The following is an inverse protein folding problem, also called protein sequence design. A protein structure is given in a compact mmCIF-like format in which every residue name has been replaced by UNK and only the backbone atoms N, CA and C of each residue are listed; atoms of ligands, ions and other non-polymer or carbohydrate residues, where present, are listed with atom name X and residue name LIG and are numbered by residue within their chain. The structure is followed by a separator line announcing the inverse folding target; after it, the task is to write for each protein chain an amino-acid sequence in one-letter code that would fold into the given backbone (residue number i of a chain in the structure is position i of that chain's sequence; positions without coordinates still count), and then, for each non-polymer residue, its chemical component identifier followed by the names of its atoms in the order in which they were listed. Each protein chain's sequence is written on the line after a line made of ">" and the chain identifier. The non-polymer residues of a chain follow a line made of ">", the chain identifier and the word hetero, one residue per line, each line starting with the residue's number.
data_IF_567310370716
#
_entry.id   IF_567310370716
#
_cell.length_a   1.000
_cell.length_b   1.000
_cell.length_c   1.000
_cell.angle_alpha   90.00
_cell.angle_beta   90.00
_cell.angle_gamma   90.00
#
_symmetry.space_group_name_H-M   'P 1'
#
loop_
_entity.id
_entity.type
_entity.pdbx_description
1 polymer ?
#
# COMPACT_ATOMS: atom_id res chain seq x y z
N UNK A 1 -10.68 0.25 23.23
CA UNK A 1 -10.55 0.61 22.27
C UNK A 1 -10.00 2.04 22.26
N UNK A 2 -9.13 2.48 21.45
CA UNK A 2 -8.31 3.77 21.62
C UNK A 2 -9.39 4.84 20.79
N UNK A 3 -9.65 5.88 21.32
CA UNK A 3 -10.88 6.99 21.51
C UNK A 3 -10.47 7.86 20.26
N UNK A 4 -9.19 7.48 19.16
CA UNK A 4 -8.98 8.46 18.07
C UNK A 4 -9.32 7.36 16.63
N UNK A 5 -9.86 6.39 17.53
CA UNK A 5 -10.18 5.80 16.02
C UNK A 5 -11.99 5.40 15.83
N UNK A 6 -12.13 4.94 14.37
CA UNK A 6 -13.59 5.53 14.92
C UNK A 6 -14.52 3.90 15.63
N UNK A 7 -15.68 3.80 15.86
CA UNK A 7 -16.68 3.22 16.53
C UNK A 7 -16.76 1.89 15.78
N UNK A 8 -16.49 1.95 14.71
CA UNK A 8 -16.86 0.62 13.45
C UNK A 8 -15.76 0.54 12.78
N UNK A 9 -14.48 0.30 13.54
CA UNK A 9 -13.36 0.40 12.50
C UNK A 9 -13.50 -0.69 11.43
N UNK A 10 -13.64 -1.80 11.86
CA UNK A 10 -13.96 -2.62 10.25
C UNK A 10 -14.63 -1.78 9.15
N UNK A 11 -15.74 -1.70 9.02
CA UNK A 11 -16.08 -0.85 7.88
C UNK A 11 -15.55 0.47 7.67
N UNK A 12 -14.81 1.29 8.49
CA UNK A 12 -13.73 2.44 8.55
C UNK A 12 -12.98 2.21 7.45
N UNK A 13 -12.22 0.90 7.69
CA UNK A 13 -11.00 0.38 7.04
C UNK A 13 -11.64 -0.47 5.72
N UNK A 14 -12.76 -0.98 5.37
CA UNK A 14 -13.35 -1.86 3.94
C UNK A 14 -13.23 0.20 3.38
N UNK A 15 -14.32 1.17 3.65
CA UNK A 15 -15.21 2.07 2.69
C UNK A 15 -13.97 3.36 2.70
N UNK A 16 -13.07 3.72 3.80
CA UNK A 16 -11.74 4.82 3.60
C UNK A 16 -10.38 4.28 4.23
N UNK A 17 -9.70 3.02 2.82
CA UNK A 17 -8.63 2.69 3.67
C UNK A 17 -7.73 3.40 4.10
N UNK A 18 -7.36 4.23 3.70
CA UNK A 18 -6.02 5.19 2.78
C UNK A 18 -5.87 6.39 4.27
N UNK A 19 -7.41 7.01 4.64
CA UNK A 19 -7.60 7.84 5.94
C UNK A 19 -7.19 6.60 7.04
N UNK A 20 -7.95 5.65 7.24
CA UNK A 20 -7.48 4.55 8.09
C UNK A 20 -6.12 3.93 8.74
N UNK A 21 -5.66 3.63 7.30
CA UNK A 21 -4.06 3.26 7.15
C UNK A 21 -3.31 4.66 7.91
N UNK A 22 -3.22 5.61 7.58
CA UNK A 22 -2.54 6.74 7.79
C UNK A 22 -2.88 7.16 9.41
N UNK A 23 -4.33 7.06 9.46
CA UNK A 23 -4.41 7.47 10.68
C UNK A 23 -4.07 6.32 12.07
N UNK A 24 -4.18 5.28 12.07
CA UNK A 24 -3.58 3.63 12.26
C UNK A 24 -2.10 4.25 12.64
N UNK A 25 -1.25 4.48 11.71
CA UNK A 25 0.41 4.50 11.91
C UNK A 25 0.70 5.64 12.79
N UNK A 26 0.06 6.43 12.84
CA UNK A 26 0.73 7.55 13.50
C UNK A 26 0.41 6.96 14.85
N UNK A 27 -0.83 6.74 15.33
CA UNK A 27 -1.11 5.92 16.50
C UNK A 27 0.06 4.87 17.17
N UNK A 28 0.35 4.44 15.96
CA UNK A 28 1.41 3.54 16.46
C UNK A 28 2.82 3.56 17.36
N UNK A 29 2.92 5.16 16.30
CA UNK A 29 4.26 5.89 16.80
C UNK A 29 5.42 5.31 15.93
N UNK A 30 5.00 4.37 15.01
CA UNK A 30 5.70 3.58 13.72
C UNK A 30 6.56 4.39 12.71
N UNK A 31 6.22 6.02 12.88
CA UNK A 31 6.79 7.21 11.97
C UNK A 31 8.69 7.36 12.74
N UNK A 32 9.62 7.36 11.77
CA UNK A 32 10.74 7.36 12.25
C UNK A 32 11.20 9.03 11.53
N UNK A 33 10.79 9.06 10.42
CA UNK A 33 10.81 10.68 9.74
C UNK A 33 9.56 11.41 10.04
N UNK A 34 8.37 11.47 10.21
CA UNK A 34 7.47 11.81 10.49
C UNK A 34 6.57 12.23 12.04
N UNK A 35 7.66 12.18 12.52
CA UNK A 35 7.66 12.78 14.14
C UNK A 35 6.36 13.54 14.57
N UNK A 36 6.38 14.45 14.20
CA UNK A 36 5.66 15.64 14.24
C UNK A 36 4.00 15.89 13.73
N UNK A 37 3.63 14.93 12.88
CA UNK A 37 2.29 15.23 12.26
C UNK A 37 1.31 14.44 13.34
N UNK A 38 0.18 15.22 13.45
CA UNK A 38 -0.75 15.23 14.12
C UNK A 38 -2.09 14.55 13.31
N UNK A 39 -2.82 14.18 14.08
CA UNK A 39 -4.13 13.55 13.10
C UNK A 39 -5.28 14.56 12.32
N UNK A 40 -4.73 15.95 12.91
CA UNK A 40 -5.63 16.83 12.40
C UNK A 40 -4.71 17.35 11.10
N UNK A 41 -3.44 17.36 11.13
CA UNK A 41 -3.21 17.06 9.53
C UNK A 41 -3.61 16.61 8.60
N UNK A 42 -3.64 15.06 8.53
CA UNK A 42 -3.99 13.97 7.85
C UNK A 42 -5.65 14.40 7.24
N UNK A 43 -6.43 15.21 7.74
CA UNK A 43 -7.44 15.94 6.97
C UNK A 43 -6.75 16.82 6.06
N UNK A 44 -6.60 17.50 6.27
CA UNK A 44 -5.82 18.67 4.79
C UNK A 44 -4.09 17.60 4.06
N UNK A 45 -4.02 16.76 4.23
CA UNK A 45 -3.84 15.99 2.92
C UNK A 45 -4.10 16.67 1.15
N UNK A 46 -3.09 17.17 0.48
CA UNK A 46 -3.83 17.59 -1.08
C UNK A 46 -3.72 16.56 -1.85
N UNK A 47 -4.96 17.01 -2.84
CA UNK A 47 -5.06 16.22 -3.82
C UNK A 47 -6.01 14.77 -3.67
N UNK A 48 -6.06 14.22 -4.82
CA UNK A 48 -7.27 13.27 -4.80
C UNK A 48 -6.64 11.96 -5.11
N UNK A 49 -7.03 10.99 -4.75
CA UNK A 49 -7.18 9.68 -4.98
C UNK A 49 -6.66 8.94 -5.99
N UNK A 50 -7.68 9.73 -7.10
CA UNK A 50 -7.62 9.59 -8.28
C UNK A 50 -6.26 9.72 -9.01
N UNK A 51 -5.71 10.93 -8.26
CA UNK A 51 -4.07 11.41 -9.12
C UNK A 51 -3.24 11.54 -8.39
N UNK A 52 -2.17 10.41 -9.65
CA UNK A 52 -0.48 9.67 -8.26
C UNK A 52 0.29 10.80 -8.36
N UNK A 53 -0.08 12.29 -8.91
CA UNK A 53 1.20 12.84 -8.97
C UNK A 53 1.05 13.80 -7.77
N UNK A 54 -0.82 13.36 -6.99
CA UNK A 54 -0.39 13.89 -5.66
C UNK A 54 -0.77 12.65 -4.65
N UNK A 55 0.23 13.60 -3.01
CA UNK A 55 0.23 12.81 -2.13
C UNK A 55 -0.71 11.50 -1.67
N UNK A 56 -2.03 11.73 -1.85
CA UNK A 56 -3.06 11.01 -1.39
C UNK A 56 -3.26 9.99 -2.55
N UNK A 57 -3.03 10.62 -3.86
CA UNK A 57 -3.17 9.18 -5.17
C UNK A 57 -1.81 8.53 -4.95
N UNK A 58 -0.59 9.13 -4.57
CA UNK A 58 0.48 8.04 -5.27
C UNK A 58 0.13 6.94 -3.59
N UNK A 59 0.21 7.19 -2.82
CA UNK A 59 -0.24 6.55 -1.21
C UNK A 59 -1.39 5.45 -1.96
N UNK A 60 -2.47 5.99 -1.95
CA UNK A 60 -3.56 4.97 -3.11
C UNK A 60 -2.61 3.57 -4.16
N UNK A 61 -1.77 4.42 -4.99
CA UNK A 61 -1.36 3.68 -5.40
C UNK A 61 -0.10 2.40 -5.23
N UNK A 62 0.88 2.89 -4.11
CA UNK A 62 1.43 2.05 -3.31
C UNK A 62 1.10 0.81 -2.89
N UNK A 63 -0.28 1.44 -1.88
CA UNK A 63 -1.49 0.54 -1.38
C UNK A 63 -1.68 -0.54 -2.38
N UNK A 64 -2.31 -0.08 -3.32
CA UNK A 64 -2.73 -1.06 -4.28
C UNK A 64 -1.52 -2.35 -4.62
N UNK A 65 -0.69 -1.79 -5.05
CA UNK A 65 0.77 -2.35 -5.86
C UNK A 65 0.95 -3.39 -4.32
N UNK A 66 1.09 -2.71 -3.24
CA UNK A 66 1.41 -3.66 -2.16
C UNK A 66 0.08 -4.90 -1.63
N UNK A 67 -0.84 -4.29 -1.67
CA UNK A 67 -1.76 -5.29 -1.43
C UNK A 67 -2.04 -6.46 -2.66
N UNK A 68 -1.83 -5.91 -3.49
CA UNK A 68 -2.08 -7.31 -4.82
C UNK A 68 -0.71 -8.33 -4.96
N UNK A 69 0.56 -7.96 -4.33
CA UNK A 69 1.75 -8.33 -4.20
C UNK A 69 1.32 -9.17 -2.53
N UNK A 70 0.24 -8.90 -1.69
CA UNK A 70 0.12 -10.02 -0.37
C UNK A 70 -1.03 -10.61 -0.96
N UNK A 71 -2.34 -10.16 -1.45
CA UNK A 71 -2.87 -11.04 -2.26
C UNK A 71 -2.43 -12.08 -3.51
N UNK A 72 -1.54 -11.61 -4.19
CA UNK A 72 -1.26 -12.68 -4.98
C UNK A 72 -0.08 -14.07 -4.45
N UNK A 73 0.75 -13.44 -3.59
CA UNK A 73 1.71 -14.70 -2.53
C UNK A 73 0.44 -15.56 -2.06
N UNK A 74 -0.38 -14.63 -0.97
CA UNK A 74 -1.23 -15.57 0.17
C UNK A 74 -2.07 -16.76 -0.48
N UNK A 75 -2.25 -16.38 -2.04
CA UNK A 75 -3.57 -16.77 -2.30
C UNK A 75 -3.29 -17.98 -3.28
N UNK A 76 -4.44 -18.95 -3.63
CA UNK A 76 -3.99 -19.74 -4.53
C UNK A 76 -4.43 -19.30 -6.10
N UNK A 77 -3.83 -19.69 -6.94
CA UNK A 77 -3.23 -18.69 -8.07
C UNK A 77 -4.72 -18.51 -8.67
N UNK A 78 -6.10 -19.57 -8.83
CA UNK A 78 -7.75 -19.73 -9.32
C UNK A 78 -8.06 -18.73 -8.41
N UNK A 79 -8.03 -18.67 -7.13
CA UNK A 79 -8.52 -18.03 -6.23
C UNK A 79 -8.33 -16.59 -6.75
N UNK A 80 -6.99 -16.10 -6.96
CA UNK A 80 -6.68 -14.81 -6.88
C UNK A 80 -7.18 -14.77 -8.18
N UNK A 81 -7.20 -15.90 -9.54
CA UNK A 81 -7.66 -14.47 -11.08
C UNK A 81 -8.91 -14.28 -10.99
N UNK A 82 -9.98 -15.38 -10.48
CA UNK A 82 -11.21 -14.91 -9.98
C UNK A 82 -11.93 -13.87 -8.67
N UNK A 83 -11.11 -13.60 -7.90
CA UNK A 83 -11.49 -12.48 -7.37
C UNK A 83 -10.83 -10.87 -8.37
N UNK A 84 -9.69 -11.23 -8.61
CA UNK A 84 -8.84 -9.63 -9.45
C UNK A 84 -9.45 -9.50 -10.98
N UNK A 85 -10.00 -10.78 -11.28
CA UNK A 85 -10.26 -10.80 -13.08
C UNK A 85 -11.89 -10.30 -13.20
N UNK A 86 -13.03 -11.01 -12.01
CA UNK A 86 -14.23 -10.55 -12.42
C UNK A 86 -14.90 -9.63 -11.44
N UNK A 87 -14.09 -8.71 -10.76
CA UNK A 87 -15.10 -8.01 -10.20
C UNK A 87 -13.68 -7.04 -9.42
N UNK A 88 -13.87 -5.76 -9.96
CA UNK A 88 -13.07 -4.89 -9.55
C UNK A 88 -13.27 -4.42 -7.78
N UNK A 89 -14.83 -4.29 -7.44
CA UNK A 89 -15.28 -4.27 -6.51
C UNK A 89 -15.07 -5.17 -5.50
N UNK A 90 -14.54 -6.29 -6.19
CA UNK A 90 -14.71 -7.67 -4.77
C UNK A 90 -13.02 -7.50 -4.48
N UNK A 91 -12.60 -7.27 -5.48
CA UNK A 91 -10.79 -6.82 -5.74
C UNK A 91 -10.30 -5.74 -4.32
N UNK A 92 -11.50 -4.66 -4.46
CA UNK A 92 -11.11 -3.60 -3.92
C UNK A 92 -11.59 -4.12 -2.45
N UNK A 93 -12.54 -4.61 -2.19
CA UNK A 93 -12.79 -5.21 -0.71
C UNK A 93 -11.98 -5.91 -0.27
N UNK A 94 -11.27 -6.89 -0.82
CA UNK A 94 -10.44 -7.77 -0.38
C UNK A 94 -9.05 -7.22 0.60
N UNK A 95 -8.11 -6.23 -0.92
CA UNK A 95 -7.26 -5.53 -0.53
C UNK A 95 -7.80 -4.38 0.82
N UNK A 96 -8.76 -4.03 1.41
CA UNK A 96 -9.62 -3.30 2.14
C UNK A 96 -9.44 -4.29 3.39
N UNK A 97 -9.92 -5.41 2.94
CA UNK A 97 -10.20 -6.32 4.38
C UNK A 97 -8.19 -6.98 4.63
N UNK A 98 -7.89 -6.99 3.85
CA UNK A 98 -5.77 -7.06 4.48
C UNK A 98 -5.63 -6.04 5.27
N UNK A 99 -5.81 -4.68 4.98
CA UNK A 99 -5.76 -3.53 6.03
C UNK A 99 -6.37 -4.17 7.30
N UNK A 100 -8.03 -4.28 7.34
CA UNK A 100 -8.43 -4.39 8.16
C UNK A 100 -8.00 -5.52 9.20
N UNK A 101 -7.36 -6.61 8.20
CA UNK A 101 -7.00 -7.77 9.20
C UNK A 101 -5.61 -6.80 10.32
N UNK A 102 -5.02 -6.29 9.15
CA UNK A 102 -3.44 -5.86 10.05
C UNK A 102 -4.20 -4.86 11.29
N UNK A 103 -4.89 -3.97 10.84
CA UNK A 103 -5.15 -2.60 12.13
C UNK A 103 -5.75 -3.36 12.97
N UNK A 104 -6.81 -3.87 13.17
CA UNK A 104 -7.76 -4.48 14.28
C UNK A 104 -6.75 -5.77 15.01
N UNK A 105 -6.17 -6.62 14.21
CA UNK A 105 -5.32 -7.73 14.63
C UNK A 105 -4.16 -6.74 16.19
N UNK A 106 -4.04 -5.30 15.67
CA UNK A 106 -3.41 -4.77 17.03
C UNK A 106 -3.88 -4.25 17.61
N UNK A 107 -5.05 -4.05 17.64
CA UNK A 107 -6.10 -4.30 19.04
C UNK A 107 -6.54 -5.37 19.69
N UNK A 108 -6.23 -6.58 19.13
CA UNK A 108 -6.75 -8.10 20.03
C UNK A 108 -8.15 -8.62 19.10
N UNK A 109 -8.55 -7.57 18.12
CA UNK A 109 -9.61 -8.13 17.01
C UNK A 109 -9.15 -8.92 15.43
N UNK A 110 -9.82 -9.87 16.20
CA UNK A 110 -9.88 -10.59 14.68
C UNK A 110 -10.66 -10.69 13.61
N UNK A 111 -10.80 -10.17 12.40
CA UNK A 111 -11.58 -9.87 11.12
C UNK A 111 -12.02 -11.64 11.01
N UNK A 112 -13.06 -11.82 10.84
CA UNK A 112 -13.32 -12.95 10.03
C UNK A 112 -13.83 -13.25 8.48
N UNK A 113 -13.17 -14.21 7.85
CA UNK A 113 -13.85 -13.96 6.51
C UNK A 113 -14.22 -15.50 6.48
N UNK A 114 -15.45 -15.67 5.33
CA UNK A 114 -16.16 -17.28 4.45
C UNK A 114 -15.70 -17.29 2.86
N UNK A 115 -14.96 -18.12 2.83
CA UNK A 115 -14.11 -18.93 3.20
C UNK A 115 -12.87 -18.10 4.01
N UNK A 116 -12.33 -19.08 5.13
CA UNK A 116 -11.17 -18.08 5.73
C UNK A 116 -9.91 -17.98 5.20
N UNK A 117 -9.43 -16.94 5.04
CA UNK A 117 -8.42 -16.44 4.07
C UNK A 117 -7.65 -16.29 4.89
N UNK A 118 -5.95 -16.71 3.95
CA UNK A 118 -4.37 -16.74 4.58
C UNK A 118 -4.51 -15.31 5.88
N UNK A 119 -3.48 -15.91 6.90
CA UNK A 119 -3.05 -14.94 7.49
C UNK A 119 -2.54 -13.69 7.40
N UNK A 120 -2.17 -12.64 6.83
CA UNK A 120 -1.87 -11.77 6.19
C UNK A 120 -1.48 -10.48 7.08
N UNK A 121 -1.31 -10.47 8.11
CA UNK A 121 -1.05 -8.96 8.95
C UNK A 121 0.24 -8.53 9.34
N UNK A 122 1.12 -10.07 9.23
CA UNK A 122 2.31 -9.89 9.59
C UNK A 122 3.54 -10.20 7.88
N UNK A 123 2.60 -9.94 6.52
CA UNK A 123 3.30 -9.79 5.30
C UNK A 123 3.90 -8.96 5.13
N UNK A 124 5.75 -9.42 4.79
CA UNK A 124 6.77 -8.00 4.52
C UNK A 124 6.54 -7.28 3.89
N UNK A 125 5.94 -6.93 3.01
CA UNK A 125 5.52 -6.39 1.99
C UNK A 125 4.42 -4.95 2.74
N UNK A 126 4.32 -4.90 3.96
CA UNK A 126 3.64 -4.25 5.09
C UNK A 126 4.83 -3.19 4.86
N UNK A 127 5.97 -3.41 5.78
CA UNK A 127 7.11 -2.82 5.51
C UNK A 127 7.20 -2.43 4.94
N UNK A 128 7.16 -2.17 3.43
CA UNK A 128 7.47 -0.86 2.34
C UNK A 128 6.53 0.45 2.15
N UNK A 129 4.83 -0.52 2.86
CA UNK A 129 4.08 0.38 2.92
C UNK A 129 4.71 1.45 3.82
N UNK A 130 4.59 0.70 4.90
CA UNK A 130 5.06 1.92 6.47
C UNK A 130 6.19 2.92 5.89
N UNK A 131 7.22 2.30 5.26
CA UNK A 131 8.13 3.06 4.90
C UNK A 131 7.58 4.45 4.02
N UNK A 132 6.65 4.02 3.16
CA UNK A 132 6.19 5.15 1.90
C UNK A 132 5.00 5.84 2.45
N UNK A 133 4.96 5.69 3.87
CA UNK A 133 3.57 6.50 4.56
C UNK A 133 4.67 7.31 5.21
N UNK A 134 6.00 6.80 6.09
CA UNK A 134 6.70 7.42 6.87
C UNK A 134 7.47 8.91 6.03
N UNK A 135 7.61 8.32 4.70
CA UNK A 135 8.36 9.60 3.79
C UNK A 135 7.43 10.66 3.39
N UNK A 136 6.23 10.08 2.84
CA UNK A 136 4.81 10.52 2.58
C UNK A 136 4.39 12.41 3.59
N UNK A 137 4.72 11.44 4.86
CA UNK A 137 3.64 11.99 5.90
C UNK A 137 4.95 13.22 6.66
N UNK A 138 6.64 13.12 6.23
CA UNK A 138 7.28 14.00 6.92
C UNK A 138 7.33 14.93 5.61
N UNK A 139 6.91 14.79 4.83
CA UNK A 139 6.54 16.25 3.97
C UNK A 139 5.36 16.99 4.04
N UNK A 140 4.35 16.35 4.69
CA UNK A 140 3.42 16.78 4.95
C UNK A 140 2.90 18.19 5.77
N UNK A 141 3.97 18.61 7.00
CA UNK A 141 3.85 19.49 7.10
C UNK A 141 4.37 20.93 7.01
N UNK A 142 5.63 21.19 5.71
CA UNK A 142 5.84 21.90 5.02
C UNK A 142 4.91 22.43 3.98
N UNK A 143 4.39 20.99 3.35
CA UNK A 143 3.39 21.43 2.04
C UNK A 143 2.46 22.02 2.64
N UNK A 144 1.34 22.30 4.19
CA UNK A 144 0.22 22.23 4.32
C UNK A 144 0.84 23.84 4.70
N UNK A 145 1.51 24.16 5.52
CA UNK A 145 1.98 25.49 5.78
C UNK A 145 2.25 26.20 4.92
N UNK A 146 2.54 25.85 3.85
CA UNK A 146 2.70 26.96 2.50
C UNK A 146 4.14 27.14 2.64
N UNK A 147 5.31 26.85 3.20
CA UNK A 147 6.78 27.41 3.43
C UNK A 147 7.37 26.65 2.03
N UNK A 148 6.87 25.78 1.81
CA UNK A 148 7.23 25.24 0.08
C UNK A 148 6.17 25.19 -0.44
N UNK A 149 6.23 26.13 -1.87
CA UNK A 149 5.32 25.79 -2.89
C UNK A 149 5.78 24.26 -3.35
N UNK A 150 7.13 23.82 -2.89
CA UNK A 150 7.22 22.72 -3.38
C UNK A 150 6.27 21.56 -3.80
N UNK A 151 6.52 21.50 -5.07
CA UNK A 151 5.55 20.11 -5.50
C UNK A 151 5.71 18.85 -4.69
N UNK A 152 4.87 18.06 -4.20
CA UNK A 152 5.24 16.69 -3.51
C UNK A 152 6.32 16.45 -4.44
N UNK A 153 7.36 15.57 -3.74
CA UNK A 153 8.07 15.06 -3.92
C UNK A 153 7.84 13.57 -4.31
N UNK A 154 7.26 12.87 -5.44
CA UNK A 154 6.74 11.33 -5.50
C UNK A 154 8.37 10.51 -4.61
N UNK A 155 7.36 9.57 -3.96
CA UNK A 155 8.64 8.99 -3.28
C UNK A 155 9.39 8.03 -4.42
N UNK A 156 10.45 7.77 -4.33
CA UNK A 156 11.27 7.01 -4.88
C UNK A 156 10.78 5.53 -4.67
N UNK A 157 10.00 5.12 -4.28
CA UNK A 157 9.64 3.93 -3.93
C UNK A 157 9.49 2.72 -5.54
N UNK A 158 8.75 3.25 -6.46
CA UNK A 158 8.73 2.99 -7.64
C UNK A 158 10.31 2.83 -8.58
N UNK A 159 11.26 3.47 -8.22
CA UNK A 159 12.67 3.94 -8.80
C UNK A 159 12.97 2.62 -7.98
N UNK A 160 12.87 2.80 -6.92
CA UNK A 160 13.79 1.55 -5.89
C UNK A 160 13.67 0.29 -6.27
N UNK A 161 12.16 -0.10 -6.94
CA UNK A 161 11.66 -1.22 -7.37
C UNK A 161 11.98 -1.77 -8.71
N UNK A 162 12.44 -0.18 -9.08
CA UNK A 162 13.15 -0.88 -10.91
C UNK A 162 14.17 -1.07 -10.54
N UNK A 163 15.28 -0.71 -9.52
CA UNK A 163 16.86 -0.73 -9.27
C UNK A 163 16.77 -2.29 -8.71
N UNK A 164 16.10 -2.14 -7.93
CA UNK A 164 16.13 -3.45 -7.45
C UNK A 164 16.00 -4.84 -8.34
N UNK A 165 15.14 -4.34 -9.07
CA UNK A 165 14.62 -5.12 -10.74
C UNK A 165 15.78 -5.48 -11.44
N UNK A 166 16.60 -4.20 -11.77
CA UNK A 166 17.81 -4.11 -12.51
C UNK A 166 18.82 -5.08 -11.80
N UNK A 167 19.19 -5.18 -11.02
CA UNK A 167 20.10 -5.84 -9.86
C UNK A 167 19.42 -7.27 -9.82
N UNK A 168 18.23 -7.58 -9.48
CA UNK A 168 18.06 -9.19 -9.99
C UNK A 168 18.23 -9.69 -11.28
N UNK A 169 18.00 -8.89 -12.44
CA UNK A 169 17.77 -9.50 -13.63
C UNK A 169 19.23 -9.49 -14.29
N UNK A 170 20.27 -8.90 -13.48
CA UNK A 170 21.90 -9.08 -13.81
C UNK A 170 22.71 -10.02 -13.01
N UNK A 171 22.16 -10.52 -11.55
CA UNK A 171 22.84 -11.03 -10.70
C UNK A 171 22.01 -12.44 -10.47
N UNK A 172 20.40 -12.20 -10.34
CA UNK A 172 19.74 -13.23 -9.47
C UNK A 172 19.59 -14.81 -10.74
N UNK A 173 19.97 -15.55 -10.12
CA UNK A 173 19.82 -16.92 -10.40
C UNK A 173 18.36 -16.77 -10.22
N UNK A 174 17.86 -17.38 -11.56
CA UNK A 174 16.63 -17.76 -11.96
C UNK A 174 15.62 -18.89 -11.00
N UNK A 175 16.97 -19.87 -10.41
CA UNK A 175 16.33 -21.39 -10.21
C UNK A 175 15.38 -21.14 -8.19
N UNK A 176 15.98 -20.34 -7.66
CA UNK A 176 15.88 -20.58 -6.52
C UNK A 176 15.26 -19.31 -5.84
N UNK A 177 15.03 -18.25 -6.35
CA UNK A 177 14.19 -16.86 -4.95
C UNK A 177 12.88 -17.12 -4.82
N UNK A 178 12.39 -17.46 -3.82
CA UNK A 178 11.27 -17.31 -2.91
C UNK A 178 10.22 -16.01 -3.55
N UNK A 179 9.11 -16.38 -4.06
CA UNK A 179 8.26 -14.94 -4.83
C UNK A 179 8.37 -13.67 -3.90
N UNK A 180 8.61 -14.12 -2.16
CA UNK A 180 8.58 -12.84 -1.58
C UNK A 180 9.89 -11.91 -1.46
N UNK A 181 11.07 -12.66 -2.42
CA UNK A 181 12.24 -11.84 -2.54
C UNK A 181 11.91 -11.35 -3.92
N UNK A 182 11.03 -11.54 -4.77
CA UNK A 182 10.87 -11.09 -5.83
C UNK A 182 10.54 -9.22 -5.76
N UNK A 183 11.40 -8.40 -6.67
CA UNK A 183 11.02 -6.76 -6.19
C UNK A 183 9.40 -6.87 -6.61
N UNK A 184 8.44 -5.98 -6.41
CA UNK A 184 7.44 -5.68 -6.69
C UNK A 184 7.07 -5.67 -8.09
N UNK A 185 7.99 -5.00 -8.88
CA UNK A 185 7.63 -4.70 -10.11
C UNK A 185 7.35 -6.16 -10.95
N UNK A 186 8.44 -7.54 -10.28
CA UNK A 186 7.99 -8.60 -10.80
C UNK A 186 7.20 -9.05 -10.43
N UNK A 187 6.84 -8.74 -9.28
CA UNK A 187 5.35 -9.67 -8.89
C UNK A 187 4.24 -8.84 -9.54
N UNK A 188 4.16 -7.80 -9.88
CA UNK A 188 3.07 -7.37 -10.41
C UNK A 188 3.25 -8.13 -11.70
N UNK A 189 3.81 -7.75 -12.36
CA UNK A 189 4.11 -8.58 -14.13
C UNK A 189 3.69 -9.93 -14.34
N UNK A 190 4.33 -10.55 -13.18
CA UNK A 190 3.82 -12.05 -12.78
C UNK A 190 1.87 -12.18 -13.31
N UNK A 191 1.41 -10.64 -12.55
CA UNK A 191 -0.02 -10.57 -12.39
C UNK A 191 -0.87 -10.38 -13.80
N UNK A 192 -1.27 -11.01 -14.03
CA UNK A 192 -2.12 -10.65 -15.12
C UNK A 192 -3.41 -9.49 -15.60
N UNK A 193 -3.18 -9.15 -14.26
CA UNK A 193 -3.86 -7.37 -14.38
C UNK A 193 -2.85 -6.48 -14.91
N UNK A 194 -1.95 -6.54 -15.68
CA UNK A 194 -1.22 -5.59 -16.22
C UNK A 194 -1.42 -4.28 -16.82
N UNK A 195 -2.74 -4.73 -16.77
CA UNK A 195 -3.79 -3.17 -17.30
C UNK A 195 -3.87 -2.10 -16.40
N UNK A 196 -3.99 -2.51 -15.31
CA UNK A 196 -3.82 -1.52 -14.23
C UNK A 196 -2.02 -0.35 -13.90
N UNK A 197 -1.24 -1.66 -14.37
CA UNK A 197 -0.04 -0.65 -14.57
C UNK A 197 0.59 -0.55 -16.16
N UNK A 198 0.30 -0.46 -17.17
CA UNK A 198 0.28 -0.07 -18.47
C UNK A 198 0.84 1.23 -18.33
N UNK A 199 0.99 2.12 -17.58
CA UNK A 199 1.38 3.27 -17.32
C UNK A 199 3.10 3.51 -17.80
N UNK A 200 3.27 1.58 -17.20
CA UNK A 200 4.70 1.90 -17.39
C UNK A 200 5.52 1.88 -18.27
N UNK A 201 5.21 1.61 -20.29
CA UNK A 201 5.91 1.69 -20.66
C UNK A 201 6.48 3.10 -21.84
N UNK A 202 5.74 4.17 -21.01
CA UNK A 202 5.99 5.48 -21.88
C UNK A 202 7.17 5.94 -21.34
N UNK A 203 8.27 5.72 -20.34
CA UNK A 203 9.06 6.53 -19.75
C UNK A 203 10.49 5.58 -19.75
N UNK A 204 9.91 4.12 -19.81
CA UNK A 204 11.49 3.31 -19.60
C UNK A 204 11.92 3.04 -20.92
N UNK A 205 11.33 3.46 -22.08
CA UNK A 205 12.16 2.82 -23.13
C UNK A 205 12.66 4.15 -24.28
N UNK A 206 13.51 5.18 -23.51
CA UNK A 206 14.46 6.25 -24.03
C UNK A 206 15.40 6.31 -23.36
#
# INVERSE_FOLDING_TARGET
>A
MNPELPADLFSSCLTTPIKMALRWFILQKHAMLATDVSIELLDKIPGQISDRRTMLGELNWIFTAVTDTIAWNSLPRDVFQKLFRQDLLVASLFRNFLLAERVMRSYDCTPVSQPALPNTHQHTMWKAWDLAVDMALAQLADIVDGVKRAAYESSSFFEEQLTAFEVWLRYGNEERQPPEQLPIVLQVRSNPFHTLFSWRNSRCLY
#
